data_IF_078260553629
#
_entry.id   IF_078260553629
#
_cell.length_a   1.000
_cell.length_b   1.000
_cell.length_c   1.000
_cell.angle_alpha   90.00
_cell.angle_beta   90.00
_cell.angle_gamma   90.00
#
_symmetry.space_group_name_H-M   'P 1'
#
loop_
_entity.id
_entity.type
_entity.pdbx_description
1 polymer ?
#
# COMPACT_ATOMS: atom_id res chain seq x y z
N UNK A 1 4.06 -25.64 -1.77
CA UNK A 1 2.61 -25.14 -0.46
C UNK A 1 2.98 -23.88 -0.86
N UNK A 2 2.17 -23.01 -1.44
CA UNK A 2 1.79 -21.36 -1.80
C UNK A 2 2.51 -20.63 -0.71
N UNK A 3 3.67 -20.30 -0.24
CA UNK A 3 3.85 -19.41 1.03
C UNK A 3 3.18 -18.14 0.98
N UNK A 4 2.36 -17.52 1.97
CA UNK A 4 1.70 -16.04 1.77
C UNK A 4 2.86 -15.07 1.33
N UNK A 5 2.28 -14.24 0.43
CA UNK A 5 2.84 -13.07 0.13
C UNK A 5 3.03 -12.18 1.85
N UNK A 6 4.67 -12.07 1.85
CA UNK A 6 5.36 -11.18 2.16
C UNK A 6 5.34 -9.36 1.73
N UNK A 7 5.07 -8.41 3.00
CA UNK A 7 4.98 -7.13 2.20
C UNK A 7 5.42 -6.36 3.30
N UNK A 8 6.32 -5.92 2.94
CA UNK A 8 6.51 -4.49 3.70
C UNK A 8 6.41 -3.31 3.17
N UNK A 9 6.23 -1.75 4.20
CA UNK A 9 5.87 -0.75 3.62
C UNK A 9 6.57 0.16 3.95
N UNK A 10 7.92 0.64 3.20
CA UNK A 10 8.84 1.87 2.84
C UNK A 10 8.15 3.04 2.48
N UNK A 11 8.92 4.27 3.25
CA UNK A 11 8.41 5.48 2.51
C UNK A 11 7.04 5.68 2.55
N UNK A 12 6.36 5.57 3.89
CA UNK A 12 5.69 6.04 4.19
C UNK A 12 4.89 7.10 4.43
N UNK A 13 4.14 7.61 4.13
CA UNK A 13 3.42 9.00 4.15
C UNK A 13 1.86 9.18 4.83
N UNK A 14 1.93 9.86 5.53
CA UNK A 14 -0.02 10.04 6.01
C UNK A 14 -0.65 11.31 6.14
N UNK A 15 -1.81 11.31 5.17
CA UNK A 15 -2.18 12.77 5.33
C UNK A 15 -3.68 12.21 5.73
N UNK A 16 -4.11 12.96 6.51
CA UNK A 16 -5.62 13.00 6.92
C UNK A 16 -6.20 14.11 7.49
N UNK A 17 -7.40 14.56 6.85
CA UNK A 17 -8.08 15.68 7.17
C UNK A 17 -9.77 15.25 7.78
N UNK A 18 -10.49 15.70 8.50
CA UNK A 18 -11.57 15.23 8.84
C UNK A 18 -11.61 13.71 9.08
N UNK A 19 -12.44 13.13 8.09
CA UNK A 19 -13.15 11.53 7.62
C UNK A 19 -12.71 11.34 6.52
N UNK A 20 -11.86 11.71 5.67
CA UNK A 20 -11.01 11.22 4.84
C UNK A 20 -8.85 11.40 5.07
N UNK A 21 -8.93 10.29 4.55
CA UNK A 21 -7.53 10.36 4.63
C UNK A 21 -6.32 9.50 3.77
N UNK A 22 -5.72 9.70 3.13
CA UNK A 22 -4.80 8.85 2.56
C UNK A 22 -3.27 8.15 3.02
N UNK A 23 -2.37 7.48 2.84
CA UNK A 23 -1.39 6.95 2.64
C UNK A 23 -0.49 6.24 1.73
N UNK A 24 0.97 7.21 0.92
CA UNK A 24 1.43 6.81 0.05
C UNK A 24 2.53 6.10 0.85
N UNK A 25 2.79 4.75 0.30
CA UNK A 25 3.94 3.90 -0.14
C UNK A 25 4.78 3.58 -0.68
N UNK A 26 6.28 2.77 -0.30
CA UNK A 26 6.72 1.69 -1.53
C UNK A 26 6.11 0.36 -0.65
N UNK A 27 5.88 -0.51 -1.58
CA UNK A 27 5.40 -1.53 -1.53
C UNK A 27 6.77 -2.92 -2.22
N UNK A 28 7.90 -3.40 -0.70
CA UNK A 28 8.36 -4.59 -0.90
C UNK A 28 7.58 -5.77 -0.79
N UNK A 29 7.49 -6.25 -2.05
CA UNK A 29 6.19 -7.92 -2.24
C UNK A 29 7.65 -8.97 -2.31
N UNK A 30 7.48 -9.77 -1.16
CA UNK A 30 8.11 -10.82 -1.72
C UNK A 30 7.14 -12.39 -1.76
N UNK A 31 7.17 -13.02 -2.49
CA UNK A 31 6.58 -14.44 -3.14
C UNK A 31 6.69 -15.44 -3.10
N UNK A 32 6.55 -16.06 -3.56
CA UNK A 32 6.60 -18.03 -4.48
C UNK A 32 7.96 -17.83 -5.42
N UNK A 33 7.53 -16.81 -6.19
CA UNK A 33 7.74 -16.82 -7.93
C UNK A 33 8.69 -15.80 -7.62
N UNK A 34 8.90 -14.53 -6.92
CA UNK A 34 9.57 -13.54 -6.74
C UNK A 34 9.56 -12.14 -6.11
N UNK A 35 10.57 -10.93 -6.34
CA UNK A 35 10.62 -9.93 -5.59
C UNK A 35 9.60 -8.88 -6.44
N UNK A 36 8.99 -8.26 -6.19
CA UNK A 36 8.28 -6.71 -7.11
C UNK A 36 8.76 -5.88 -5.71
N UNK A 37 8.43 -4.68 -6.94
CA UNK A 37 8.56 -3.51 -5.71
C UNK A 37 7.59 -2.36 -6.23
N UNK A 38 6.03 -2.17 -6.07
CA UNK A 38 4.86 -1.27 -5.66
C UNK A 38 5.20 -0.10 -5.33
N UNK A 39 4.69 1.20 -5.97
CA UNK A 39 4.20 2.41 -5.36
C UNK A 39 2.69 2.07 -4.98
N UNK A 40 2.20 2.57 -4.00
CA UNK A 40 0.88 2.41 -3.42
C UNK A 40 0.33 3.69 -3.08
N UNK A 41 -1.06 4.30 -3.20
CA UNK A 41 -1.77 5.08 -2.71
C UNK A 41 -3.19 4.33 -1.86
N UNK A 42 -3.34 4.44 -1.30
CA UNK A 42 -4.51 3.59 0.40
C UNK A 42 -5.27 4.65 0.33
N UNK A 43 -6.35 4.59 0.07
CA UNK A 43 -7.28 5.51 0.83
C UNK A 43 -8.09 5.11 2.19
N UNK A 44 -8.71 5.74 2.80
CA UNK A 44 -9.56 5.22 4.30
C UNK A 44 -10.20 6.65 3.98
N UNK A 45 -11.60 6.04 4.90
CA UNK A 45 -12.88 6.84 5.44
C UNK A 45 -12.89 6.15 6.70
N UNK A 46 -13.01 7.48 7.45
CA UNK A 46 -13.65 6.61 8.95
C UNK A 46 -15.01 6.66 9.14
N UNK A 47 -15.62 5.52 9.23
CA UNK A 47 -16.45 4.83 9.40
C UNK A 47 -17.30 4.44 10.93
N UNK A 48 -17.72 5.15 11.47
CA UNK A 48 -18.18 4.54 13.10
C UNK A 48 -17.04 4.54 13.90
N UNK A 49 -16.16 5.68 13.76
CA UNK A 49 -14.71 6.11 14.22
C UNK A 49 -13.72 5.30 13.86
N UNK A 50 -14.11 3.86 12.94
CA UNK A 50 -12.73 3.26 12.32
C UNK A 50 -12.42 3.54 11.35
N UNK A 51 -10.94 3.92 11.04
CA UNK A 51 -10.44 4.11 9.58
C UNK A 51 -11.10 2.51 8.42
N UNK A 52 -11.23 2.85 7.79
CA UNK A 52 -11.76 1.64 6.52
C UNK A 52 -11.11 2.26 4.91
N UNK A 53 -10.54 0.87 4.71
CA UNK A 53 -9.64 1.33 3.49
C UNK A 53 -10.88 0.78 2.25
N UNK A 54 -11.03 2.48 1.69
CA UNK A 54 -12.22 2.63 0.49
C UNK A 54 -11.57 2.54 -1.01
N UNK A 55 -10.20 2.60 -1.05
CA UNK A 55 -9.47 2.45 -2.36
C UNK A 55 -8.23 2.03 -1.81
N UNK A 56 -7.81 0.96 -3.29
CA UNK A 56 -6.32 0.82 -3.05
C UNK A 56 -5.96 0.87 -4.42
N UNK A 57 -4.24 1.70 -5.00
CA UNK A 57 -4.35 1.69 -6.41
C UNK A 57 -2.66 1.38 -5.81
N UNK A 58 -2.08 0.46 -6.51
CA UNK A 58 -0.56 -0.06 -6.31
C UNK A 58 -0.04 0.06 -7.91
N UNK A 59 1.29 0.89 -8.27
CA UNK A 59 2.02 0.36 -10.02
C UNK A 59 2.80 -0.22 -9.12
N UNK A 60 3.23 -1.04 -10.59
CA UNK A 60 4.92 -1.40 -10.66
C UNK A 60 5.93 -0.54 -10.78
N UNK A 61 6.66 -0.62 -9.95
CA UNK A 61 8.18 0.71 -9.89
C UNK A 61 9.09 -0.24 -11.03
N UNK A 62 8.86 0.03 -12.72
CA UNK A 62 10.19 -0.16 -13.21
C UNK A 62 11.21 0.70 -13.42
N UNK A 63 12.25 0.59 -12.90
CA UNK A 63 13.31 1.69 -12.75
C UNK A 63 13.72 2.18 -14.69
N UNK A 64 13.54 3.49 -14.76
CA UNK A 64 14.50 3.49 -15.89
C UNK A 64 16.04 2.62 -16.07
N UNK A 65 16.19 2.32 -17.07
CA UNK A 65 17.95 2.36 -17.40
C UNK A 65 18.54 3.64 -17.72
#
# INVERSE_FOLDING_TARGET
MERPLDVEAENVRVHASGDLGFVTCVEKVDSSTGYGTLTATNVFERQGGEWKMVHHHANGVQGLL
#
